data_IF_898938221835
#
_entry.id   IF_898938221835
#
_cell.length_a   1.000
_cell.length_b   1.000
_cell.length_c   1.000
_cell.angle_alpha   90.00
_cell.angle_beta   90.00
_cell.angle_gamma   90.00
#
_symmetry.space_group_name_H-M   'P 1'
#
loop_
_entity.id
_entity.type
_entity.pdbx_description
1 polymer ?
#
# COMPACT_ATOMS: atom_id res chain seq x y z
N UNK A 1 -14.00 -1.31 -9.15
CA UNK A 1 -12.75 -1.39 -10.05
C UNK A 1 -12.98 -0.33 -10.56
N UNK A 2 -13.44 1.27 -10.64
CA UNK A 2 -13.32 2.05 -11.70
C UNK A 2 -11.63 2.75 -10.88
N UNK A 3 -12.13 2.85 -10.28
CA UNK A 3 -10.60 3.78 -9.21
C UNK A 3 -9.27 2.75 -9.73
N UNK A 4 -9.24 1.68 -9.82
CA UNK A 4 -8.04 0.51 -10.38
C UNK A 4 -7.81 0.32 -11.49
N UNK A 5 -8.92 0.88 -12.50
CA UNK A 5 -8.33 0.82 -13.79
C UNK A 5 -7.82 2.37 -14.14
N UNK A 6 -8.18 3.24 -13.09
CA UNK A 6 -7.62 4.81 -12.93
C UNK A 6 -5.71 5.07 -12.91
N UNK A 7 -5.57 3.74 -11.48
CA UNK A 7 -4.07 4.36 -10.81
C UNK A 7 -3.23 3.48 -11.59
N UNK A 8 -3.86 2.32 -12.11
CA UNK A 8 -2.65 1.58 -12.38
C UNK A 8 -1.61 2.28 -13.33
N UNK A 9 -2.49 3.03 -14.53
CA UNK A 9 -1.17 3.57 -15.20
C UNK A 9 -0.37 4.67 -14.34
N UNK A 10 -0.82 5.37 -13.87
CA UNK A 10 -0.13 6.36 -12.93
C UNK A 10 1.02 5.46 -12.04
N UNK A 11 0.45 4.41 -11.81
CA UNK A 11 1.51 3.42 -10.53
C UNK A 11 2.86 3.03 -11.69
N UNK A 12 2.12 2.65 -13.06
CA UNK A 12 3.21 2.04 -13.98
C UNK A 12 4.07 3.14 -14.63
N UNK A 13 3.93 4.31 -14.63
CA UNK A 13 4.68 5.42 -15.00
C UNK A 13 5.50 5.44 -13.87
N UNK A 14 5.47 6.04 -12.72
CA UNK A 14 5.86 5.84 -11.20
C UNK A 14 7.04 4.93 -11.22
N UNK A 15 6.84 3.55 -11.64
CA UNK A 15 7.71 2.18 -11.98
C UNK A 15 8.46 2.63 -12.79
N UNK A 16 8.29 3.03 -13.91
CA UNK A 16 9.56 3.53 -14.73
C UNK A 16 10.26 4.55 -14.66
N UNK A 17 9.76 5.54 -13.45
CA UNK A 17 10.69 6.74 -12.73
C UNK A 17 11.63 6.38 -12.36
N UNK A 18 11.25 5.15 -11.63
CA UNK A 18 12.62 5.13 -10.48
C UNK A 18 13.30 3.63 -11.34
N UNK A 19 12.85 3.34 -12.05
CA UNK A 19 13.54 1.99 -12.91
C UNK A 19 14.63 2.35 -13.79
N UNK A 20 15.79 1.94 -13.92
CA UNK A 20 17.44 2.21 -14.25
C UNK A 20 18.02 1.21 -14.35
N UNK A 21 19.44 0.89 -14.07
CA UNK A 21 20.39 -0.27 -14.72
C UNK A 21 20.45 -0.55 -13.38
N UNK A 22 19.79 -0.58 -12.46
CA UNK A 22 20.16 -0.89 -10.94
C UNK A 22 18.79 -1.07 -9.86
N UNK A 23 18.19 -0.15 -11.02
CA UNK A 23 16.64 -0.81 -10.16
C UNK A 23 15.68 -0.93 -10.83
N UNK A 24 14.97 -1.92 -10.43
CA UNK A 24 13.99 -2.50 -11.51
C UNK A 24 12.39 -2.19 -10.71
N UNK A 25 11.34 -1.75 -11.20
CA UNK A 25 10.11 -1.47 -9.98
C UNK A 25 8.62 -2.30 -10.67
N UNK A 26 8.28 -3.05 -10.31
CA UNK A 26 7.08 -3.42 -10.95
C UNK A 26 5.83 -3.25 -10.00
N UNK A 27 4.16 -3.47 -10.24
CA UNK A 27 3.27 -2.93 -9.61
C UNK A 27 2.15 -4.50 -9.76
N UNK A 28 2.53 -4.75 -8.26
CA UNK A 28 1.73 -5.56 -8.05
C UNK A 28 0.79 -5.34 -7.20
N UNK A 29 -0.42 -5.97 -8.20
CA UNK A 29 -2.04 -6.06 -7.58
C UNK A 29 -2.14 -7.60 -6.79
N UNK A 30 -2.94 -7.17 -5.26
CA UNK A 30 -3.40 -8.36 -4.55
C UNK A 30 -4.61 -8.27 -4.70
N UNK A 31 -5.16 -9.18 -5.39
CA UNK A 31 -6.85 -8.88 -5.43
C UNK A 31 -7.72 -9.96 -4.22
N UNK A 32 -7.98 -9.29 -3.22
CA UNK A 32 -8.43 -10.26 -1.91
C UNK A 32 -9.92 -10.13 -2.18
N UNK A 33 -10.92 -9.78 -2.95
CA UNK A 33 -12.37 -10.40 -3.52
C UNK A 33 -12.40 -11.96 -3.28
N UNK A 34 -12.80 -12.51 -2.75
CA UNK A 34 -13.48 -14.01 -3.56
C UNK A 34 -13.99 -13.81 -4.62
N UNK A 35 -14.14 -12.76 -5.42
CA UNK A 35 -14.43 -13.54 -6.76
C UNK A 35 -13.64 -12.96 -8.05
N UNK A 36 -11.77 -12.50 -7.52
CA UNK A 36 -11.48 -11.96 -8.51
C UNK A 36 -11.65 -11.00 -8.60
N UNK A 37 -12.65 -9.73 -8.37
CA UNK A 37 -13.10 -8.36 -8.93
C UNK A 37 -12.45 -7.72 -9.96
N UNK A 38 -11.23 -7.79 -9.29
CA UNK A 38 -9.85 -7.00 -10.15
C UNK A 38 -9.35 -7.24 -11.37
N UNK A 39 -9.45 -9.02 -11.75
CA UNK A 39 -8.67 -9.79 -12.79
C UNK A 39 -8.94 -8.69 -14.20
N UNK A 40 -10.12 -8.94 -14.31
CA UNK A 40 -10.49 -8.43 -15.76
C UNK A 40 -9.79 -6.95 -16.26
N UNK A 41 -10.14 -5.97 -14.88
CA UNK A 41 -9.10 -4.57 -15.05
C UNK A 41 -7.88 -4.92 -15.00
N UNK A 42 -6.98 -5.90 -14.78
CA UNK A 42 -5.67 -6.06 -14.49
C UNK A 42 -5.01 -6.26 -16.07
N UNK A 43 -6.03 -7.17 -16.61
CA UNK A 43 -5.90 -7.94 -18.14
C UNK A 43 -6.15 -6.66 -18.54
N UNK A 44 -7.13 -5.90 -18.77
CA UNK A 44 -7.31 -4.84 -19.20
C UNK A 44 -5.89 -3.73 -19.76
N UNK A 45 -5.56 -3.92 -18.50
CA UNK A 45 -4.00 -2.70 -18.55
C UNK A 45 -3.12 -3.63 -19.44
N UNK A 46 -2.85 -4.77 -19.10
CA UNK A 46 -1.83 -5.61 -19.51
C UNK A 46 -2.08 -5.80 -21.37
N UNK A 47 -3.09 -5.58 -21.34
CA UNK A 47 -3.34 -5.94 -22.93
C UNK A 47 -3.01 -4.09 -23.57
N UNK A 48 -3.38 -3.19 -22.90
CA UNK A 48 -3.09 -1.59 -23.33
C UNK A 48 -1.76 -1.48 -23.22
N UNK A 49 -0.90 -2.26 -22.11
CA UNK A 49 0.74 -2.36 -22.19
C UNK A 49 1.35 -3.14 -23.61
N UNK A 50 0.72 -4.04 -24.46
CA UNK A 50 1.11 -3.99 -25.13
C UNK A 50 1.90 -5.68 -25.02
N UNK A 51 1.44 -6.33 -23.76
CA UNK A 51 1.70 -7.63 -23.34
C UNK A 51 1.05 -8.45 -23.92
N UNK A 52 1.46 -9.85 -24.72
CA UNK A 52 0.66 -10.94 -24.85
C UNK A 52 -0.45 -11.62 -23.70
N UNK A 53 -1.54 -12.06 -24.02
CA UNK A 53 -2.03 -12.62 -22.72
C UNK A 53 -0.82 -13.89 -22.49
N UNK A 54 -0.92 -13.83 -21.58
CA UNK A 54 0.00 -15.27 -21.07
C UNK A 54 -1.20 -16.18 -20.96
N UNK A 55 -0.92 -17.16 -22.21
CA UNK A 55 -1.99 -18.67 -21.88
C UNK A 55 -2.17 -18.88 -20.71
N UNK A 56 -3.29 -19.35 -20.44
CA UNK A 56 -3.81 -19.66 -19.51
C UNK A 56 -3.32 -21.62 -19.20
N UNK A 57 -2.17 -21.66 -19.01
CA UNK A 57 -1.36 -22.48 -18.58
C UNK A 57 -1.60 -22.63 -17.18
N UNK A 58 -2.73 -23.19 -15.92
CA UNK A 58 -2.65 -23.66 -14.97
C UNK A 58 -0.87 -24.26 -14.48
N UNK A 59 -0.27 -23.84 -13.34
CA UNK A 59 1.21 -23.91 -13.46
C UNK A 59 1.28 -25.26 -12.98
N UNK A 60 1.32 -26.39 -13.75
CA UNK A 60 2.01 -27.78 -13.74
C UNK A 60 3.20 -27.72 -13.56
N UNK A 61 3.66 -27.56 -12.14
CA UNK A 61 5.16 -27.51 -11.61
C UNK A 61 5.59 -26.22 -11.39
N UNK A 62 6.33 -26.33 -10.47
CA UNK A 62 7.33 -25.65 -9.42
C UNK A 62 7.93 -24.53 -9.72
N UNK A 63 7.55 -23.88 -10.75
CA UNK A 63 7.63 -22.24 -11.24
C UNK A 63 8.25 -21.72 -9.85
N UNK A 64 9.22 -20.81 -9.30
CA UNK A 64 9.72 -19.68 -8.93
C UNK A 64 8.30 -18.65 -8.61
N UNK A 65 7.46 -18.69 -7.52
CA UNK A 65 7.13 -17.44 -8.65
C UNK A 65 7.32 -16.16 -8.01
N UNK A 66 8.56 -16.07 -7.34
CA UNK A 66 9.42 -15.08 -7.74
C UNK A 66 9.87 -14.61 -8.91
N UNK A 67 10.39 -15.52 -9.72
CA UNK A 67 11.19 -15.37 -10.61
C UNK A 67 10.22 -14.96 -11.65
N UNK A 68 8.88 -15.38 -12.22
CA UNK A 68 7.89 -14.76 -12.97
C UNK A 68 7.57 -13.43 -12.79
N UNK A 69 7.82 -12.94 -11.54
CA UNK A 69 7.74 -11.23 -11.30
C UNK A 69 8.12 -10.64 -11.34
N UNK A 70 9.73 -10.92 -11.62
CA UNK A 70 11.17 -10.50 -11.88
C UNK A 70 11.24 -9.85 -13.20
N UNK A 71 10.04 -10.41 -14.52
CA UNK A 71 10.12 -9.84 -15.50
C UNK A 71 8.79 -9.15 -15.95
N UNK A 72 7.63 -9.03 -14.82
CA UNK A 72 6.29 -8.47 -15.49
C UNK A 72 6.39 -7.40 -14.61
N UNK A 73 6.48 -6.08 -15.94
CA UNK A 73 5.71 -4.85 -15.09
C UNK A 73 4.49 -4.84 -14.06
N UNK A 74 3.70 -5.58 -14.33
CA UNK A 74 2.19 -5.54 -13.76
C UNK A 74 1.67 -7.05 -13.43
N UNK A 75 2.09 -7.52 -11.88
CA UNK A 75 1.60 -8.90 -11.63
C UNK A 75 0.40 -8.71 -11.21
N UNK A 76 -0.35 -10.00 -11.09
CA UNK A 76 -1.85 -10.11 -10.54
C UNK A 76 -1.81 -11.06 -9.71
N UNK A 77 -2.22 -11.25 -8.34
CA UNK A 77 -2.04 -12.71 -7.42
C UNK A 77 -3.20 -12.19 -6.71
N UNK A 78 -4.18 -13.43 -6.54
CA UNK A 78 -5.78 -14.05 -6.16
C UNK A 78 -5.25 -14.49 -4.81
N UNK A 79 -5.96 -13.82 -3.75
CA UNK A 79 -6.00 -13.71 -2.14
C UNK A 79 -7.77 -14.11 -2.13
N UNK A 80 -7.86 -15.10 -1.93
CA UNK A 80 -9.37 -15.93 -1.78
C UNK A 80 -9.56 -15.87 -0.17
N UNK A 81 -8.63 -15.76 0.31
CA UNK A 81 -8.79 -15.38 2.41
C UNK A 81 -9.17 -13.62 2.24
N UNK A 82 -10.62 -13.58 2.78
CA UNK A 82 -11.06 -11.90 2.92
C UNK A 82 -10.52 -11.39 4.67
N UNK A 83 -10.11 -9.95 3.64
CA UNK A 83 -9.93 -8.78 4.69
C UNK A 83 -8.10 -8.92 4.29
N UNK A 84 -7.90 -7.22 5.09
CA UNK A 84 -6.78 -6.22 4.32
C UNK A 84 -5.39 -7.06 5.00
N UNK A 85 -5.33 -8.11 6.23
CA UNK A 85 -4.24 -8.36 6.70
C UNK A 85 -4.11 -9.78 6.14
N UNK A 86 -5.21 -10.64 4.98
CA UNK A 86 -4.74 -11.52 3.94
C UNK A 86 -4.14 -11.10 2.83
N UNK A 87 -4.65 -9.82 2.22
CA UNK A 87 -3.57 -9.06 1.30
C UNK A 87 -2.80 -8.53 1.22
N UNK A 88 -2.43 -8.05 2.39
CA UNK A 88 -1.10 -7.02 2.94
C UNK A 88 -0.12 -8.65 2.87
N UNK A 89 -0.64 -9.70 3.52
CA UNK A 89 0.70 -10.78 3.99
C UNK A 89 0.62 -11.84 3.00
N UNK A 90 0.18 -11.55 2.03
CA UNK A 90 -0.09 -12.22 0.82
C UNK A 90 0.98 -10.92 -0.09
N UNK A 91 1.05 -10.00 -0.10
CA UNK A 91 1.82 -8.79 -1.22
C UNK A 91 3.45 -9.20 -0.13
N UNK A 92 3.36 -9.36 0.73
CA UNK A 92 5.16 -9.75 2.12
C UNK A 92 5.46 -11.10 1.01
N UNK A 93 4.46 -11.73 1.08
CA UNK A 93 4.66 -13.37 0.68
C UNK A 93 5.21 -13.16 -0.77
N UNK A 94 4.97 -12.54 -1.60
CA UNK A 94 5.00 -12.16 -2.94
C UNK A 94 6.02 -11.40 -3.40
N UNK A 95 6.01 -10.44 -2.25
CA UNK A 95 7.80 -10.09 -2.91
C UNK A 95 9.27 -9.93 -2.69
N UNK A 96 8.78 -11.84 -1.73
CA UNK A 96 9.96 -12.16 -1.15
C UNK A 96 11.20 -12.00 -2.54
N UNK A 97 12.29 -11.81 -2.13
CA UNK A 97 13.81 -11.29 -2.61
C UNK A 97 14.06 -10.26 -3.47
N UNK A 98 12.67 -9.27 -3.40
CA UNK A 98 12.65 -8.15 -3.30
C UNK A 98 13.58 -7.10 -2.99
N UNK A 99 14.27 -5.75 -2.78
CA UNK A 99 14.59 -5.33 -1.81
C UNK A 99 13.83 -4.51 -0.98
N UNK A 100 12.80 -4.18 -1.75
CA UNK A 100 11.78 -3.03 -1.26
C UNK A 100 9.96 -3.82 -1.33
N UNK A 101 9.31 -3.59 -0.62
CA UNK A 101 7.84 -3.59 -1.20
C UNK A 101 7.17 -1.70 -0.59
N UNK A 102 6.29 -1.43 -1.50
CA UNK A 102 5.52 -0.23 -1.36
C UNK A 102 4.23 -0.53 -1.35
N UNK A 103 3.17 -0.10 -0.32
CA UNK A 103 1.98 -0.09 0.03
C UNK A 103 1.07 1.20 -0.49
N UNK A 104 0.18 1.09 -1.17
CA UNK A 104 -0.98 1.96 -1.79
C UNK A 104 -2.06 1.31 -1.57
N UNK A 105 -3.06 2.11 -1.25
CA UNK A 105 -4.76 1.56 -0.90
C UNK A 105 -5.18 2.19 -2.40
N UNK A 106 -5.79 1.09 -3.24
CA UNK A 106 -6.93 1.21 -4.26
C UNK A 106 -7.68 2.75 -4.09
N UNK A 107 -8.24 2.63 -3.06
CA UNK A 107 -8.74 4.29 -3.32
C UNK A 107 -8.18 5.72 -2.90
N UNK A 108 -6.61 5.18 -3.41
CA UNK A 108 -5.32 6.59 -2.76
C UNK A 108 -5.26 7.08 -4.56
N UNK A 109 -4.55 8.06 -4.43
CA UNK A 109 -3.67 8.49 -6.00
C UNK A 109 -2.69 8.78 -5.52
N UNK A 110 -1.67 8.21 -6.26
CA UNK A 110 -0.46 9.10 -5.60
C UNK A 110 0.39 10.27 -6.67
N UNK A 111 0.81 11.51 -5.81
CA UNK A 111 1.44 12.30 -6.88
C UNK A 111 2.43 12.04 -7.42
N UNK A 112 2.63 13.02 -8.58
CA UNK A 112 4.38 13.07 -9.29
C UNK A 112 5.31 12.59 -8.41
N UNK A 113 6.01 12.28 -8.51
CA UNK A 113 7.67 11.71 -7.93
C UNK A 113 6.78 11.15 -6.69
N UNK A 114 5.82 10.25 -6.27
CA UNK A 114 6.01 9.77 -4.79
C UNK A 114 6.68 8.50 -4.70
N UNK A 115 6.68 7.75 -5.53
CA UNK A 115 7.89 6.79 -5.50
C UNK A 115 9.21 6.92 -5.41
N UNK A 116 9.59 8.18 -6.35
CA UNK A 116 10.47 8.71 -6.29
C UNK A 116 10.99 9.19 -4.69
N UNK A 117 10.37 9.77 -4.22
CA UNK A 117 10.36 10.51 -2.97
C UNK A 117 10.56 9.00 -1.91
N UNK A 118 9.76 8.25 -1.57
CA UNK A 118 10.07 6.88 -1.12
C UNK A 118 11.42 6.23 -1.21
N UNK A 119 11.40 5.83 -1.88
CA UNK A 119 12.99 5.10 -2.81
C UNK A 119 14.01 6.05 -2.44
N UNK A 120 14.46 7.45 -2.79
CA UNK A 120 15.43 8.36 -2.13
C UNK A 120 15.35 8.22 -1.09
N UNK A 121 14.25 9.37 -0.15
CA UNK A 121 14.51 8.46 1.55
C UNK A 121 15.23 7.46 1.74
N UNK A 122 14.72 6.21 1.81
CA UNK A 122 15.09 5.17 2.22
C UNK A 122 16.53 4.56 1.91
N UNK A 123 17.04 4.62 0.69
CA UNK A 123 18.28 4.80 0.12
C UNK A 123 19.09 5.65 0.55
N UNK A 124 18.90 6.79 1.00
CA UNK A 124 19.58 7.96 1.72
C UNK A 124 19.27 7.85 3.07
N UNK A 125 18.68 7.48 3.85
CA UNK A 125 18.57 6.77 5.16
C UNK A 125 19.21 5.58 5.64
N UNK A 126 19.15 4.52 4.78
CA UNK A 126 19.31 3.17 5.26
C UNK A 126 18.33 2.66 6.43
N UNK A 127 16.55 3.30 6.05
CA UNK A 127 15.91 2.99 7.21
C UNK A 127 14.98 1.56 7.00
N UNK A 128 14.41 1.36 7.62
CA UNK A 128 13.31 0.06 7.62
C UNK A 128 12.75 0.29 7.03
N UNK A 129 11.73 2.14 7.06
CA UNK A 129 10.52 2.16 6.22
C UNK A 129 10.67 3.45 5.87
N UNK A 130 9.50 3.76 5.37
CA UNK A 130 9.52 5.19 4.75
C UNK A 130 8.04 5.49 4.44
N UNK A 131 7.75 6.21 5.01
CA UNK A 131 5.99 6.67 4.86
C UNK A 131 5.93 8.54 4.39
N UNK A 132 5.07 9.38 3.91
CA UNK A 132 4.67 10.35 3.54
C UNK A 132 3.24 10.83 3.99
N UNK A 133 2.81 12.01 3.93
CA UNK A 133 1.51 12.33 4.13
C UNK A 133 0.31 11.93 2.46
N UNK A 134 -0.83 11.81 3.59
CA UNK A 134 -2.03 11.31 2.70
C UNK A 134 -3.62 12.29 3.27
N UNK A 135 -3.08 13.40 2.41
CA UNK A 135 -4.38 14.50 2.54
C UNK A 135 -6.09 13.84 2.02
N UNK A 136 -6.82 13.99 2.49
CA UNK A 136 -8.12 13.88 1.89
C UNK A 136 -8.61 14.48 0.53
N UNK A 137 -9.37 13.99 -0.30
CA UNK A 137 -9.75 14.01 -1.27
C UNK A 137 -11.38 14.25 -1.40
N UNK A 138 -12.04 15.47 -0.90
CA UNK A 138 -13.40 14.92 -0.38
C UNK A 138 -14.49 14.61 -1.76
N UNK A 139 -15.39 14.06 -2.05
CA UNK A 139 -15.95 14.04 -3.36
C UNK A 139 -16.98 15.34 -3.15
N UNK A 140 -17.51 15.59 -1.76
CA UNK A 140 -18.10 16.46 -1.18
C UNK A 140 -17.94 17.26 -0.11
N UNK A 141 -18.14 18.97 0.00
CA UNK A 141 -17.49 19.38 0.95
C UNK A 141 -18.05 18.80 2.09
N UNK A 142 -17.01 18.77 3.02
CA UNK A 142 -17.62 17.83 4.19
C UNK A 142 -17.62 19.04 5.33
N UNK A 143 -19.04 19.18 5.98
CA UNK A 143 -19.72 19.70 7.04
C UNK A 143 -18.60 20.30 7.90
N UNK A 144 -18.15 21.48 8.33
CA UNK A 144 -17.52 22.14 9.50
C UNK A 144 -17.30 20.95 10.66
N UNK A 145 -18.11 20.08 11.18
CA UNK A 145 -17.73 19.39 12.53
C UNK A 145 -17.25 18.66 12.20
N UNK A 146 -17.40 18.07 10.69
CA UNK A 146 -16.05 16.68 10.10
C UNK A 146 -14.95 16.74 9.66
N UNK A 147 -14.44 18.49 9.58
CA UNK A 147 -13.20 18.93 9.21
C UNK A 147 -12.86 19.10 10.57
N UNK A 148 -13.64 19.90 11.79
CA UNK A 148 -13.24 19.76 12.56
C UNK A 148 -12.62 19.08 13.70
N UNK A 149 -13.56 17.27 13.38
CA UNK A 149 -13.07 15.95 14.15
C UNK A 149 -11.91 15.73 14.16
N UNK A 150 -10.75 16.13 12.96
CA UNK A 150 -9.01 15.21 12.96
C UNK A 150 -9.59 13.92 12.25
N UNK A 151 -11.01 13.82 11.70
CA UNK A 151 -10.77 12.44 11.61
C UNK A 151 -10.10 11.87 10.12
N UNK A 152 -10.08 13.21 9.09
CA UNK A 152 -9.05 12.86 8.04
C UNK A 152 -8.28 13.29 7.88
N UNK A 153 -7.27 14.06 9.33
CA UNK A 153 -5.96 14.93 9.06
C UNK A 153 -5.28 13.68 8.58
N UNK A 154 -4.46 14.60 7.75
CA UNK A 154 -3.02 13.92 7.39
C UNK A 154 -1.86 13.87 8.29
N UNK A 155 -1.44 13.15 8.34
CA UNK A 155 0.05 13.14 9.40
C UNK A 155 1.01 14.20 8.72
N UNK A 156 1.62 15.19 9.24
CA UNK A 156 2.93 15.70 9.06
C UNK A 156 4.00 15.88 9.88
N UNK A 157 5.40 15.61 9.30
CA UNK A 157 6.48 15.92 9.86
C UNK A 157 7.38 16.23 8.80
N UNK A 158 8.38 16.55 9.53
CA UNK A 158 9.24 17.55 8.96
C UNK A 158 9.96 15.84 7.92
N UNK A 159 10.24 16.84 6.09
CA UNK A 159 11.06 15.53 5.39
C UNK A 159 12.36 15.17 6.28
N UNK A 160 12.43 13.87 5.96
CA UNK A 160 13.55 12.73 6.89
C UNK A 160 13.32 12.79 8.33
N UNK A 161 12.17 13.36 9.07
CA UNK A 161 11.97 13.05 10.50
C UNK A 161 11.76 11.45 10.56
N UNK A 162 12.33 11.50 12.34
CA UNK A 162 11.58 9.94 12.32
C UNK A 162 10.41 10.11 13.23
N UNK A 163 9.61 8.80 12.47
CA UNK A 163 7.79 8.76 12.91
C UNK A 163 8.03 7.35 13.59
N UNK A 164 6.78 7.30 14.18
CA UNK A 164 6.45 6.20 15.51
C UNK A 164 5.64 4.96 14.88
N UNK A 165 5.12 5.60 13.52
CA UNK A 165 3.66 4.63 13.28
C UNK A 165 3.65 5.75 11.63
N UNK A 166 3.01 4.37 10.95
CA UNK A 166 2.76 4.96 9.88
C UNK A 166 1.59 4.31 9.13
N UNK A 167 0.67 4.66 8.18
CA UNK A 167 -0.62 4.06 7.56
C UNK A 167 -0.07 3.24 6.40
N UNK A 168 -0.50 2.00 5.83
CA UNK A 168 -0.02 1.03 5.06
C UNK A 168 -0.91 1.20 3.29
N UNK A 169 -1.61 2.74 3.49
CA UNK A 169 -1.74 3.06 2.46
C UNK A 169 -0.30 4.32 1.62
N UNK A 170 -0.18 4.47 2.47
CA UNK A 170 1.17 4.88 1.87
C UNK A 170 2.57 4.56 2.72
N UNK A 171 3.33 3.36 2.21
CA UNK A 171 4.31 2.83 3.11
C UNK A 171 5.21 2.17 2.40
N UNK A 172 6.68 2.44 2.34
CA UNK A 172 7.52 1.42 1.95
C UNK A 172 8.55 1.20 2.99
N UNK A 173 8.52 -0.41 2.63
CA UNK A 173 8.76 -1.25 3.84
C UNK A 173 10.60 -1.75 2.82
N UNK A 174 11.67 -2.30 3.84
CA UNK A 174 12.89 -2.32 4.09
C UNK A 174 12.32 -3.84 3.80
N UNK A 175 12.75 -4.51 2.92
CA UNK A 175 12.15 -6.10 2.96
C UNK A 175 13.07 -7.10 3.65
N UNK A 176 14.31 -6.54 3.55
CA UNK A 176 15.30 -7.62 4.60
C UNK A 176 15.17 -7.42 5.75
N UNK A 177 14.53 -6.01 6.34
CA UNK A 177 14.90 -5.81 7.60
C UNK A 177 13.48 -6.70 8.30
N UNK A 178 12.12 -6.49 7.84
CA UNK A 178 10.83 -7.22 7.37
C UNK A 178 11.40 -9.02 8.05
N UNK A 179 11.97 -9.37 6.94
CA UNK A 179 11.69 -10.87 7.05
C UNK A 179 13.03 -11.36 7.77
N UNK A 180 14.28 -10.20 8.77
CA UNK A 180 15.02 -10.36 9.83
C UNK A 180 14.29 -10.47 11.37
N UNK A 181 13.33 -10.11 10.49
CA UNK A 181 12.30 -9.63 12.36
C UNK A 181 11.35 -10.65 12.33
N UNK A 182 11.10 -11.10 10.99
CA UNK A 182 9.66 -12.45 10.63
C UNK A 182 8.47 -11.65 10.99
N UNK A 183 8.56 -10.40 10.94
CA UNK A 183 7.13 -9.45 10.45
C UNK A 183 6.24 -9.35 9.82
N UNK A 184 4.91 -10.17 10.19
CA UNK A 184 4.23 -10.41 9.32
C UNK A 184 2.79 -9.37 9.78
N UNK A 185 1.57 -8.83 9.29
CA UNK A 185 0.39 -8.33 9.52
C UNK A 185 -0.32 -9.44 10.70
N UNK A 186 -0.55 -8.75 11.66
CA UNK A 186 -1.33 -10.28 12.68
C UNK A 186 -2.87 -10.35 11.85
N UNK A 187 -3.82 -11.37 12.37
CA UNK A 187 -4.84 -11.84 11.49
C UNK A 187 -6.11 -11.73 12.50
N UNK A 188 -5.55 -10.93 13.90
CA UNK A 188 -6.58 -10.94 15.02
C UNK A 188 -6.72 -9.70 14.64
N UNK A 189 -6.28 -8.67 13.42
CA UNK A 189 -6.95 -7.64 13.04
C UNK A 189 -7.80 -7.05 11.79
N UNK A 190 -7.35 -8.39 11.31
CA UNK A 190 -8.12 -8.24 9.72
C UNK A 190 -9.25 -7.83 9.64
N UNK A 191 -10.39 -7.83 10.64
CA UNK A 191 -11.82 -7.14 10.59
C UNK A 191 -11.93 -6.31 11.48
N UNK A 192 -10.63 -5.70 12.21
CA UNK A 192 -11.05 -4.42 13.37
C UNK A 192 -10.45 -3.27 13.32
N UNK A 193 -9.46 -3.48 12.09
CA UNK A 193 -8.42 -2.48 11.94
C UNK A 193 -7.59 -1.98 12.60
N UNK A 194 -6.44 -1.30 12.38
CA UNK A 194 -5.10 -1.35 13.54
C UNK A 194 -3.81 -1.79 13.51
N UNK A 195 -4.13 -3.15 12.59
CA UNK A 195 -2.67 -3.69 11.96
C UNK A 195 -2.02 -3.40 11.26
N UNK A 196 -1.57 -2.47 10.85
CA UNK A 196 -0.99 -1.04 10.41
C UNK A 196 0.01 -0.36 11.40
N UNK A 197 -0.74 -0.34 12.32
CA UNK A 197 -0.30 0.63 13.64
C UNK A 197 0.27 -0.59 14.62
N UNK A 198 -0.04 -1.59 14.41
CA UNK A 198 0.48 -2.80 14.91
C UNK A 198 1.60 -2.96 14.69
N UNK A 199 2.00 -3.26 13.58
CA UNK A 199 2.87 -3.97 12.66
C UNK A 199 4.29 -2.44 12.56
N UNK A 200 3.67 -1.16 12.22
CA UNK A 200 5.05 -0.79 12.08
C UNK A 200 5.39 -0.08 14.07
N UNK A 201 4.63 -0.42 15.23
CA UNK A 201 4.85 -0.28 15.88
C UNK A 201 5.53 -1.44 16.56
N UNK A 202 5.37 -2.71 15.95
CA UNK A 202 6.59 -3.69 16.23
C UNK A 202 7.67 -3.49 15.61
N UNK A 203 7.82 -2.89 14.57
CA UNK A 203 8.76 -2.91 13.74
C UNK A 203 9.79 -2.06 14.50
N UNK A 204 9.20 -0.36 15.04
CA UNK A 204 9.41 0.33 15.66
C UNK A 204 10.38 -0.19 17.28
N UNK A 205 9.62 -1.39 17.74
CA UNK A 205 10.27 -1.67 19.09
C UNK A 205 11.43 -2.76 18.36
N UNK A 206 11.75 -3.17 17.71
CA UNK A 206 12.36 -3.78 17.48
C UNK A 206 13.58 -2.83 16.98
N UNK A 207 13.41 -1.87 17.14
CA UNK A 207 14.82 -1.66 16.32
C UNK A 207 14.80 -0.60 15.18
N UNK A 208 13.59 -1.14 14.38
CA UNK A 208 13.24 -0.39 13.13
C UNK A 208 13.23 1.26 12.67
N UNK A 209 13.67 1.69 12.10
CA UNK A 209 13.90 3.20 11.63
C UNK A 209 12.80 3.56 10.88
N UNK A 210 11.33 4.08 10.89
CA UNK A 210 10.54 4.97 9.72
C UNK A 210 10.92 6.21 9.70
N UNK A 211 11.42 6.90 8.28
CA UNK A 211 11.32 7.99 8.02
C UNK A 211 10.16 8.88 7.23
N UNK A 212 10.29 9.68 7.48
CA UNK A 212 8.96 10.50 6.73
C UNK A 212 9.53 11.42 5.80
N UNK A 213 9.20 11.17 4.39
CA UNK A 213 9.50 11.70 3.02
C UNK A 213 7.98 12.75 2.71
N UNK A 214 8.43 13.97 3.13
CA UNK A 214 7.23 15.04 2.85
C UNK A 214 6.61 14.91 1.59
N UNK A 215 7.84 15.04 0.47
CA UNK A 215 7.68 14.69 -0.99
C UNK A 215 6.84 13.80 -1.25
N UNK A 216 6.23 12.24 -0.51
CA UNK A 216 5.74 11.37 -1.23
C UNK A 216 4.67 11.29 -0.54
N UNK A 217 3.54 12.33 -1.20
CA UNK A 217 2.42 12.27 -1.50
C UNK A 217 1.25 11.18 -1.80
N UNK A 218 0.49 11.07 -1.40
CA UNK A 218 -0.66 10.25 -1.79
C UNK A 218 -2.24 11.04 -0.97
N UNK A 219 -3.04 11.25 -2.07
CA UNK A 219 -4.23 11.83 -1.87
C UNK A 219 -5.34 10.75 -1.87
N UNK A 220 -5.74 10.47 -0.94
CA UNK A 220 -6.98 9.54 -0.23
C UNK A 220 -8.57 9.85 -0.13
N UNK A 221 -8.81 9.11 -1.10
CA UNK A 221 -10.17 9.58 -1.79
C UNK A 221 -11.46 9.32 -0.63
N UNK A 222 -12.06 10.46 -0.25
CA UNK A 222 -13.02 10.46 0.69
C UNK A 222 -14.61 10.72 -0.21
N UNK A 223 -15.05 9.15 -0.14
CA UNK A 223 -16.68 9.37 -0.64
C UNK A 223 -17.44 9.96 -0.04
N UNK A 224 -18.50 10.32 -0.49
CA UNK A 224 -19.92 11.35 0.12
C UNK A 224 -20.23 10.59 1.43
N UNK A 225 -20.21 9.41 1.08
CA UNK A 225 -21.16 8.72 2.34
C UNK A 225 -19.77 8.63 3.72
N UNK A 226 -18.70 8.52 3.51
CA UNK A 226 -17.96 8.40 4.25
C UNK A 226 -17.41 10.22 5.34
N UNK A 227 -18.01 11.26 4.39
CA UNK A 227 -18.07 12.70 4.91
C UNK A 227 -19.11 12.93 5.60
N UNK A 228 -19.37 11.85 6.52
CA UNK A 228 -20.64 12.39 7.49
C UNK A 228 -20.30 11.99 9.05
N UNK A 229 -21.22 12.63 9.79
CA UNK A 229 -20.92 12.49 11.63
C UNK A 229 -20.67 10.85 12.12
N UNK A 230 -21.65 10.25 11.35
CA UNK A 230 -22.34 8.94 11.95
C UNK A 230 -20.81 7.85 11.93
N UNK A 231 -20.32 8.33 10.29
CA UNK A 231 -19.63 7.31 9.78
C UNK A 231 -18.21 7.43 10.78
N UNK A 232 -17.92 8.97 10.97
CA UNK A 232 -16.90 9.66 11.90
C UNK A 232 -16.72 8.88 13.13
N UNK A 233 -18.20 9.23 13.87
CA UNK A 233 -18.18 8.57 15.29
C UNK A 233 -18.16 6.60 15.05
N UNK A 234 -18.69 6.06 13.94
CA UNK A 234 -18.49 4.89 14.01
C UNK A 234 -17.20 4.09 13.57
N UNK A 235 -15.97 5.21 12.96
CA UNK A 235 -14.90 4.76 12.76
C UNK A 235 -14.07 4.83 14.32
N UNK A 236 -14.06 5.73 15.03
CA UNK A 236 -14.04 6.61 15.87
C UNK A 236 -13.97 5.55 16.92
N UNK A 237 -15.18 4.72 17.32
CA UNK A 237 -15.59 3.91 18.45
C UNK A 237 -14.92 2.76 18.42
N UNK A 238 -14.47 2.13 16.39
CA UNK A 238 -13.63 1.07 15.96
C UNK A 238 -12.41 1.30 16.30
N UNK A 239 -11.86 2.36 15.77
CA UNK A 239 -10.59 2.42 16.27
C UNK A 239 -10.28 2.33 17.95
N UNK A 240 -10.90 3.02 18.88
CA UNK A 240 -10.82 3.51 20.43
C UNK A 240 -10.93 1.88 20.76
N UNK A 241 -11.40 0.93 20.16
CA UNK A 241 -11.18 -0.54 20.71
C UNK A 241 -10.17 -1.09 19.94
N UNK A 242 -9.73 -0.84 19.01
CA UNK A 242 -8.62 -1.69 18.45
C UNK A 242 -7.00 -0.95 19.60
N UNK A 243 -7.29 0.10 20.46
CA UNK A 243 -6.37 0.59 20.95
C UNK A 243 -6.12 0.17 21.95
N UNK A 244 -7.31 -0.51 23.19
CA UNK A 244 -8.02 -0.74 23.85
C UNK A 244 -7.30 -2.71 24.38
N UNK A 245 -6.68 -2.75 23.15
CA UNK A 245 -6.39 -4.01 23.19
C UNK A 245 -4.64 -4.52 23.37
#
# INVERSE_FOLDING_TARGET
NDYLAQVIPELLAQADDVSDTRTTASVLIVDNDPQAGARAVVEAARVALGGEQPEASEPTGQADPAAAAATSRLVYVHEPEPGIVAGRNRALSQARGSDALVFIDDDEIPSPGWLKALVSTWRAQGCAAVTGPTPPAFEVDPSAWVTASGAFDSWEAADGAQVRSADTGNLLLDLAVVEGLGLRFDPRYGLTGGEDSLFTRQLTRAGGVIRFAAGAVVTKRVPAARARRTWVLERSLRSGSSWAR
#
